data_IF_055557611368
#
_entry.id   IF_055557611368
#
_cell.length_a   1.000
_cell.length_b   1.000
_cell.length_c   1.000
_cell.angle_alpha   90.00
_cell.angle_beta   90.00
_cell.angle_gamma   90.00
#
_symmetry.space_group_name_H-M   'P 1'
#
loop_
_entity.id
_entity.type
_entity.pdbx_description
1 polymer ?
#
# COMPACT_ATOMS: atom_id res chain seq x y z
N UNK A 1 -30.77 -7.17 -41.39
CA UNK A 1 -29.30 -6.97 -42.07
C UNK A 1 -29.06 -8.70 -42.98
N UNK A 2 -27.93 -8.28 -44.07
CA UNK A 2 -27.36 -9.57 -44.78
C UNK A 2 -26.85 -10.10 -44.30
N UNK A 3 -26.11 -11.23 -44.18
CA UNK A 3 -25.50 -12.03 -43.59
C UNK A 3 -24.09 -11.67 -44.66
N UNK A 4 -24.26 -11.52 -45.73
CA UNK A 4 -22.85 -10.54 -46.31
C UNK A 4 -21.94 -9.52 -45.46
N UNK A 5 -22.91 -8.71 -44.89
CA UNK A 5 -22.82 -7.16 -43.80
C UNK A 5 -22.01 -7.34 -42.91
N UNK A 6 -22.21 -8.44 -42.28
CA UNK A 6 -21.53 -9.17 -40.67
C UNK A 6 -20.48 -9.46 -41.34
N UNK A 7 -20.12 -10.36 -42.54
CA UNK A 7 -18.96 -10.95 -42.52
C UNK A 7 -18.06 -9.98 -43.20
N UNK A 8 -18.00 -8.94 -43.44
CA UNK A 8 -17.03 -8.22 -44.34
C UNK A 8 -16.42 -6.98 -43.76
N UNK A 9 -16.47 -5.81 -43.75
CA UNK A 9 -15.83 -4.74 -43.26
C UNK A 9 -16.17 -3.99 -41.79
N UNK A 10 -17.34 -4.75 -41.70
CA UNK A 10 -18.23 -4.63 -40.16
C UNK A 10 -17.91 -5.85 -39.37
N UNK A 11 -16.82 -6.89 -39.56
CA UNK A 11 -16.54 -7.60 -38.67
C UNK A 11 -16.28 -6.98 -37.35
N UNK A 12 -15.18 -6.27 -36.90
CA UNK A 12 -14.86 -5.77 -35.85
C UNK A 12 -15.96 -5.54 -34.77
N UNK A 13 -16.91 -4.44 -35.23
CA UNK A 13 -18.36 -4.24 -34.45
C UNK A 13 -18.81 -5.55 -34.30
N UNK A 14 -19.26 -6.41 -35.19
CA UNK A 14 -20.26 -7.55 -35.09
C UNK A 14 -19.38 -8.45 -34.09
N UNK A 15 -17.82 -8.55 -33.78
CA UNK A 15 -17.87 -9.26 -32.66
C UNK A 15 -17.70 -8.30 -31.37
N UNK A 16 -17.75 -7.07 -31.09
CA UNK A 16 -18.08 -6.30 -30.20
C UNK A 16 -19.16 -6.84 -29.48
N UNK A 17 -20.41 -6.69 -30.67
CA UNK A 17 -21.63 -6.57 -30.22
C UNK A 17 -21.42 -8.26 -29.76
N UNK A 18 -20.88 -9.01 -30.03
CA UNK A 18 -21.18 -10.80 -29.70
C UNK A 18 -20.55 -10.67 -28.44
N UNK A 19 -19.87 -10.22 -28.08
CA UNK A 19 -19.42 -10.13 -26.57
C UNK A 19 -20.32 -9.54 -25.57
N UNK A 20 -20.82 -8.55 -26.16
CA UNK A 20 -21.89 -7.92 -25.05
C UNK A 20 -23.14 -8.63 -25.69
N UNK A 21 -23.85 -9.19 -26.20
CA UNK A 21 -24.52 -10.46 -26.27
C UNK A 21 -24.32 -11.90 -25.74
N UNK A 22 -23.26 -12.38 -25.58
CA UNK A 22 -22.65 -13.43 -24.38
C UNK A 22 -22.37 -13.03 -23.00
N UNK A 23 -22.30 -11.61 -22.08
CA UNK A 23 -22.41 -10.59 -21.20
C UNK A 23 -24.37 -10.79 -20.66
N UNK A 24 -24.49 -10.27 -21.64
CA UNK A 24 -25.99 -9.86 -21.66
C UNK A 24 -26.72 -9.75 -22.85
N UNK A 25 -27.80 -10.61 -22.93
CA UNK A 25 -28.64 -10.61 -24.28
C UNK A 25 -29.49 -9.53 -24.60
N UNK A 26 -30.25 -9.11 -23.03
CA UNK A 26 -31.08 -8.17 -23.56
C UNK A 26 -30.01 -6.95 -23.64
N UNK A 27 -28.88 -6.25 -23.67
CA UNK A 27 -28.04 -5.27 -24.00
C UNK A 27 -27.90 -5.34 -25.36
N UNK A 28 -28.20 -6.23 -26.66
CA UNK A 28 -28.33 -6.30 -27.99
C UNK A 28 -29.36 -5.94 -28.38
N UNK A 29 -29.56 -4.96 -29.59
CA UNK A 29 -30.96 -5.48 -30.40
C UNK A 29 -30.98 -6.50 -31.16
N UNK A 30 -32.43 -6.37 -30.77
CA UNK A 30 -33.24 -7.85 -31.42
C UNK A 30 -32.76 -7.85 -32.65
N UNK A 31 -32.44 -7.59 -33.44
CA UNK A 31 -32.06 -8.10 -35.23
C UNK A 31 -30.72 -8.71 -34.94
N UNK A 32 -29.82 -8.30 -33.79
CA UNK A 32 -28.55 -8.43 -34.21
C UNK A 32 -28.55 -10.12 -32.87
N UNK A 33 -29.62 -10.18 -31.98
CA UNK A 33 -29.54 -11.46 -31.23
C UNK A 33 -30.45 -12.82 -32.45
N UNK A 34 -31.02 -12.29 -32.99
CA UNK A 34 -31.83 -13.10 -34.18
C UNK A 34 -30.58 -13.38 -34.81
N UNK A 35 -29.50 -12.71 -35.36
CA UNK A 35 -28.74 -13.02 -36.18
C UNK A 35 -27.67 -14.01 -35.70
N UNK A 36 -27.30 -13.92 -34.38
CA UNK A 36 -26.37 -14.53 -33.42
C UNK A 36 -27.10 -16.00 -33.43
N UNK A 37 -28.31 -16.00 -33.12
CA UNK A 37 -28.90 -17.22 -32.74
C UNK A 37 -29.49 -18.01 -34.13
N UNK A 38 -29.55 -17.60 -35.29
CA UNK A 38 -29.41 -18.38 -36.45
C UNK A 38 -28.30 -19.00 -36.72
N UNK A 39 -27.22 -19.01 -36.10
CA UNK A 39 -26.22 -19.39 -36.64
C UNK A 39 -25.25 -19.14 -37.92
N UNK A 40 -26.18 -18.43 -38.91
CA UNK A 40 -26.13 -18.19 -40.31
C UNK A 40 -24.49 -17.47 -40.38
N UNK A 41 -23.74 -16.61 -39.78
CA UNK A 41 -22.36 -15.80 -39.68
C UNK A 41 -21.29 -16.47 -39.50
N UNK A 42 -20.66 -16.45 -40.27
CA UNK A 42 -18.83 -17.07 -40.14
C UNK A 42 -18.12 -16.68 -38.69
N UNK A 43 -18.81 -15.60 -38.45
CA UNK A 43 -18.19 -15.26 -36.83
C UNK A 43 -18.65 -15.79 -35.87
N UNK A 44 -19.96 -16.78 -36.05
CA UNK A 44 -20.36 -17.54 -34.81
C UNK A 44 -19.68 -19.00 -35.22
N UNK A 45 -19.81 -19.37 -36.37
CA UNK A 45 -19.23 -20.38 -36.67
C UNK A 45 -17.28 -20.51 -35.91
N UNK A 46 -16.32 -19.57 -36.00
CA UNK A 46 -15.31 -19.34 -35.89
C UNK A 46 -14.97 -19.61 -33.96
N UNK A 47 -16.20 -19.32 -33.27
CA UNK A 47 -15.98 -19.78 -31.79
C UNK A 47 -16.53 -21.15 -31.65
N UNK A 48 -15.45 -22.31 -31.31
CA UNK A 48 -15.62 -23.22 -30.87
C UNK A 48 -16.81 -23.56 -30.05
N UNK A 49 -17.04 -22.18 -28.83
CA UNK A 49 -18.12 -22.60 -27.07
C UNK A 49 -19.04 -22.21 -27.62
N UNK A 50 -19.55 -21.33 -28.70
CA UNK A 50 -20.64 -20.90 -29.35
C UNK A 50 -21.68 -22.08 -29.90
N UNK A 51 -21.04 -22.52 -31.02
CA UNK A 51 -21.10 -23.53 -31.82
C UNK A 51 -22.25 -24.94 -30.80
N UNK A 52 -21.21 -24.90 -29.58
CA UNK A 52 -21.54 -26.26 -28.87
C UNK A 52 -22.87 -25.79 -28.34
N UNK A 53 -22.82 -24.60 -28.03
CA UNK A 53 -24.34 -23.89 -27.25
C UNK A 53 -25.27 -23.70 -28.08
N UNK A 54 -25.29 -23.48 -29.30
CA UNK A 54 -26.48 -22.98 -30.00
C UNK A 54 -26.84 -24.67 -30.94
N UNK A 55 -25.86 -26.00 -30.95
CA UNK A 55 -26.41 -27.11 -30.96
C UNK A 55 -26.84 -27.64 -29.77
N UNK A 56 -26.45 -27.58 -28.72
CA UNK A 56 -27.26 -28.44 -27.56
C UNK A 56 -28.94 -27.24 -27.52
N UNK A 57 -28.62 -26.03 -28.57
CA UNK A 57 -30.37 -25.25 -28.20
C UNK A 57 -31.03 -25.89 -29.10
N UNK A 58 -30.53 -25.95 -30.49
CA UNK A 58 -31.66 -26.55 -31.48
C UNK A 58 -31.44 -27.85 -31.70
N UNK A 59 -31.14 -29.03 -30.99
CA UNK A 59 -31.13 -30.14 -30.22
C UNK A 59 -31.73 -30.53 -29.11
N UNK A 60 -33.40 -29.55 -29.20
CA UNK A 60 -34.26 -29.96 -28.57
C UNK A 60 -33.93 -31.84 -27.73
N UNK A 61 -34.20 -31.77 -26.38
CA UNK A 61 -34.53 -33.06 -25.71
C UNK A 61 -35.60 -33.96 -26.36
N UNK A 62 -34.61 -35.04 -26.92
CA UNK A 62 -34.86 -35.98 -28.21
C UNK A 62 -35.61 -36.80 -27.29
N UNK A 63 -36.72 -36.18 -27.17
CA UNK A 63 -38.12 -36.84 -26.86
C UNK A 63 -38.58 -37.35 -28.81
N UNK A 64 -38.22 -38.49 -29.10
CA UNK A 64 -38.53 -39.06 -30.29
C UNK A 64 -40.77 -39.64 -29.63
N UNK A 65 -41.19 -39.04 -30.40
CA UNK A 65 -42.98 -39.76 -30.13
C UNK A 65 -42.87 -41.31 -30.41
N UNK A 66 -42.71 -42.76 -29.23
CA UNK A 66 -43.17 -43.90 -29.72
C UNK A 66 -44.61 -43.50 -30.12
N UNK A 67 -44.59 -44.32 -31.32
CA UNK A 67 -45.92 -45.33 -31.46
C UNK A 67 -46.90 -46.29 -30.78
N UNK A 68 -47.66 -46.11 -30.12
CA UNK A 68 -48.16 -47.02 -29.31
C UNK A 68 -47.45 -48.40 -28.98
N UNK A 69 -47.15 -48.72 -27.52
CA UNK A 69 -47.12 -49.84 -27.00
C UNK A 69 -47.03 -48.92 -25.53
N UNK A 70 -48.29 -49.76 -24.80
CA UNK A 70 -47.96 -49.57 -23.15
C UNK A 70 -47.52 -50.23 -22.49
N UNK A 71 -46.33 -49.63 -21.35
CA UNK A 71 -45.47 -50.32 -21.03
C UNK A 71 -45.96 -49.74 -19.31
N UNK A 72 -45.91 -50.59 -18.38
CA UNK A 72 -46.18 -50.17 -16.58
C UNK A 72 -45.81 -49.48 -16.57
N UNK A 73 -46.19 -48.43 -15.51
CA UNK A 73 -45.76 -47.35 -14.78
C UNK A 73 -44.14 -47.34 -14.35
N UNK A 74 -43.07 -47.38 -14.43
CA UNK A 74 -41.62 -46.98 -13.60
C UNK A 74 -42.00 -45.77 -12.86
N UNK A 75 -41.52 -45.73 -11.58
CA UNK A 75 -42.19 -44.91 -10.54
C UNK A 75 -41.04 -43.63 -11.25
N UNK A 76 -41.58 -42.43 -10.72
CA UNK A 76 -40.83 -41.29 -11.40
C UNK A 76 -40.44 -40.94 -9.82
N UNK A 77 -38.79 -41.06 -10.25
CA UNK A 77 -37.82 -41.12 -8.81
C UNK A 77 -38.54 -39.43 -8.68
N UNK A 78 -38.82 -39.29 -7.29
CA UNK A 78 -38.91 -37.47 -6.87
C UNK A 78 -37.93 -37.00 -6.98
N UNK A 79 -38.64 -35.54 -7.90
CA UNK A 79 -37.83 -34.02 -7.88
C UNK A 79 -36.47 -34.14 -6.41
N UNK A 80 -36.13 -33.83 -6.67
CA UNK A 80 -34.79 -33.43 -5.74
C UNK A 80 -35.97 -32.01 -5.14
N UNK A 81 -35.69 -32.15 -3.51
CA UNK A 81 -36.39 -30.50 -3.19
C UNK A 81 -35.61 -29.02 -3.24
N UNK A 82 -36.45 -28.81 -4.23
CA UNK A 82 -35.41 -27.07 -4.30
C UNK A 82 -34.53 -26.41 -3.07
N UNK A 83 -33.11 -26.80 -3.60
CA UNK A 83 -32.23 -26.03 -2.68
C UNK A 83 -33.01 -24.30 -1.82
N UNK A 84 -33.71 -24.96 -0.66
CA UNK A 84 -33.90 -24.01 0.11
C UNK A 84 -32.87 -22.73 0.30
N UNK A 85 -32.68 -21.33 -0.03
CA UNK A 85 -31.49 -20.32 0.18
C UNK A 85 -31.93 -20.33 1.76
N UNK A 86 -30.85 -20.22 2.22
CA UNK A 86 -30.68 -19.25 3.80
C UNK A 86 -30.28 -17.58 3.77
N UNK A 87 -31.74 -17.05 3.74
CA UNK A 87 -31.41 -15.48 3.68
C UNK A 87 -30.58 -15.09 4.80
N UNK A 88 -30.78 -15.53 5.45
CA UNK A 88 -29.77 -15.06 6.87
C UNK A 88 -28.51 -15.18 6.43
N UNK A 89 -28.61 -16.60 6.09
CA UNK A 89 -26.77 -16.69 6.03
C UNK A 89 -26.19 -16.05 4.55
N UNK A 90 -26.92 -15.60 3.87
CA UNK A 90 -26.50 -14.59 2.53
C UNK A 90 -26.89 -13.39 3.18
N UNK A 91 -27.82 -12.78 3.83
CA UNK A 91 -27.41 -11.62 4.66
C UNK A 91 -26.56 -11.51 5.07
N UNK A 92 -26.26 -12.41 6.35
CA UNK A 92 -24.86 -12.48 6.78
C UNK A 92 -23.23 -12.29 5.95
N UNK A 93 -23.67 -13.26 4.87
CA UNK A 93 -22.08 -12.58 3.97
C UNK A 93 -22.45 -11.38 3.43
N UNK A 94 -23.21 -10.71 3.37
CA UNK A 94 -23.63 -8.90 2.95
C UNK A 94 -22.93 -8.39 3.90
N UNK A 95 -23.38 -8.64 5.06
CA UNK A 95 -22.94 -7.83 6.32
C UNK A 95 -21.42 -8.12 6.38
N UNK A 96 -20.96 -9.74 6.20
CA UNK A 96 -19.71 -9.55 6.67
C UNK A 96 -18.66 -8.57 5.53
N UNK A 97 -18.87 -8.75 4.15
CA UNK A 97 -18.27 -7.86 3.29
C UNK A 97 -18.52 -6.52 3.18
N UNK A 98 -19.51 -6.25 4.09
CA UNK A 98 -19.56 -4.66 4.45
C UNK A 98 -18.21 -4.46 5.57
N UNK A 99 -18.44 -5.47 6.42
CA UNK A 99 -17.57 -5.21 8.45
C UNK A 99 -15.85 -5.37 7.63
N UNK A 100 -15.48 -6.34 6.38
CA UNK A 100 -14.42 -6.44 5.98
C UNK A 100 -13.88 -4.71 5.36
N UNK A 101 -14.99 -4.72 4.34
CA UNK A 101 -14.85 -3.23 3.41
C UNK A 101 -14.70 -2.24 4.24
N UNK A 102 -15.23 -2.12 5.45
CA UNK A 102 -15.35 -1.40 6.94
C UNK A 102 -13.80 -0.99 7.59
N UNK A 103 -13.28 -2.10 8.03
CA UNK A 103 -12.04 -2.28 8.67
C UNK A 103 -10.93 -1.87 7.68
N UNK A 104 -10.91 -1.90 6.07
CA UNK A 104 -10.40 -1.47 5.14
C UNK A 104 -10.39 0.16 4.81
N UNK A 105 -11.25 0.27 4.75
CA UNK A 105 -11.35 2.04 4.74
C UNK A 105 -11.77 2.87 5.90
N UNK A 106 -11.87 2.26 7.17
CA UNK A 106 -12.02 2.93 8.56
C UNK A 106 -11.46 2.64 9.71
N UNK A 107 -10.74 1.10 9.50
CA UNK A 107 -9.66 0.67 10.94
C UNK A 107 -8.56 1.57 11.12
N UNK A 108 -8.57 2.49 10.41
CA UNK A 108 -7.35 3.67 10.84
C UNK A 108 -8.39 4.39 12.21
N UNK A 109 -9.40 4.33 12.17
CA UNK A 109 -9.77 5.18 13.19
C UNK A 109 -9.93 4.71 14.53
N UNK A 110 -9.69 3.43 14.34
CA UNK A 110 -9.34 2.81 15.34
C UNK A 110 -8.80 1.82 16.07
N UNK A 111 -7.30 2.50 15.07
CA UNK A 111 -5.36 2.00 15.57
C UNK A 111 -5.27 2.74 16.65
N UNK A 112 -4.37 1.95 17.66
CA UNK A 112 -4.15 2.42 18.60
C UNK A 112 -2.64 3.03 18.09
N UNK A 113 -2.96 4.17 17.54
CA UNK A 113 -1.77 5.14 16.91
C UNK A 113 -0.83 6.26 18.35
N UNK A 114 -2.12 6.84 19.04
CA UNK A 114 -0.95 8.08 19.96
C UNK A 114 -0.41 6.92 21.13
N UNK A 115 1.02 7.02 21.41
CA UNK A 115 1.54 6.62 22.48
C UNK A 115 1.25 7.10 23.83
N UNK A 116 0.76 8.35 23.61
CA UNK A 116 0.50 8.77 25.23
C UNK A 116 -0.69 8.49 25.46
N UNK A 117 -1.01 7.66 25.01
CA UNK A 117 -2.52 6.56 25.43
C UNK A 117 -3.81 7.05 25.44
N UNK A 118 -4.12 8.48 24.17
CA UNK A 118 -5.41 8.55 23.48
C UNK A 118 -6.47 7.35 23.08
N UNK A 119 -7.62 7.53 23.89
CA UNK A 119 -8.73 6.51 22.82
C UNK A 119 -8.85 6.69 21.88
N UNK A 120 -8.30 5.76 20.72
CA UNK A 120 -9.17 5.89 19.19
C UNK A 120 -10.37 6.92 19.02
N UNK A 121 -10.89 7.39 17.87
CA UNK A 121 -11.98 7.96 17.61
C UNK A 121 -12.89 6.60 17.57
N UNK A 122 -12.53 5.71 16.94
CA UNK A 122 -12.95 4.86 16.14
C UNK A 122 -14.64 5.20 15.11
N UNK A 123 -15.52 3.64 14.42
CA UNK A 123 -15.95 4.11 13.82
C UNK A 123 -17.20 3.29 13.85
N UNK A 124 -18.99 3.88 13.75
CA UNK A 124 -20.06 2.60 13.79
C UNK A 124 -19.70 1.47 12.52
N UNK A 125 -19.32 1.90 11.63
CA UNK A 125 -18.86 1.34 10.71
C UNK A 125 -18.07 -0.69 11.14
N UNK A 126 -17.29 -0.18 12.04
CA UNK A 126 -16.63 -1.38 12.84
C UNK A 126 -16.94 -2.14 12.99
N UNK A 127 -18.61 -1.73 14.19
CA UNK A 127 -19.30 -2.95 14.81
C UNK A 127 -20.00 -3.57 14.12
N UNK A 128 -20.00 -5.37 13.98
CA UNK A 128 -20.35 -6.13 13.92
C UNK A 128 -21.87 -6.41 14.38
N UNK A 129 -21.96 -5.92 15.62
CA UNK A 129 -23.25 -6.06 16.44
C UNK A 129 -24.68 -4.60 15.73
N UNK A 130 -23.88 -3.64 14.83
CA UNK A 130 -25.18 -2.96 14.02
C UNK A 130 -25.09 -3.27 12.57
N UNK A 131 -24.60 -4.19 12.08
CA UNK A 131 -24.96 -4.53 10.85
C UNK A 131 -26.30 -5.43 11.17
N UNK A 132 -26.96 -5.57 9.67
CA UNK A 132 -28.26 -6.28 8.97
C UNK A 132 -28.11 -7.48 7.91
N UNK A 133 -28.02 -8.76 8.72
CA UNK A 133 -28.17 -9.15 10.05
C UNK A 133 -27.25 -8.93 10.79
N UNK A 134 -27.21 -8.88 12.12
CA UNK A 134 -26.38 -8.69 13.13
C UNK A 134 -25.13 -10.26 13.22
N UNK A 135 -23.90 -9.66 12.82
CA UNK A 135 -23.05 -10.94 12.44
C UNK A 135 -22.67 -11.80 14.68
N UNK A 136 -23.88 -12.28 14.66
CA UNK A 136 -23.55 -13.16 15.48
C UNK A 136 -22.21 -14.18 15.57
N UNK A 137 -21.71 -14.13 16.83
CA UNK A 137 -20.35 -15.46 16.69
C UNK A 137 -21.16 -17.00 16.12
N UNK A 138 -22.89 -17.37 16.02
CA UNK A 138 -23.02 -18.37 15.64
C UNK A 138 -23.03 -18.26 13.69
N UNK A 139 -23.58 -17.27 13.70
CA UNK A 139 -23.09 -16.62 11.85
C UNK A 139 -22.11 -16.63 11.97
N UNK A 140 -21.41 -15.64 12.28
CA UNK A 140 -19.67 -15.68 11.34
C UNK A 140 -19.10 -16.70 11.78
N UNK A 141 -19.68 -17.94 12.51
CA UNK A 141 -18.71 -19.50 12.13
C UNK A 141 -19.19 -20.02 11.17
N UNK A 142 -20.36 -19.51 10.60
CA UNK A 142 -21.28 -20.40 9.01
C UNK A 142 -20.76 -19.74 8.04
N UNK A 143 -19.87 -18.95 8.00
CA UNK A 143 -19.27 -17.52 6.67
C UNK A 143 -18.05 -17.69 6.69
N UNK A 144 -17.86 -19.12 5.38
CA UNK A 144 -16.42 -18.81 4.85
C UNK A 144 -15.56 -17.92 4.31
N UNK A 145 -14.17 -17.46 5.15
CA UNK A 145 -13.14 -16.76 4.58
C UNK A 145 -12.77 -16.46 3.64
N UNK A 146 -12.65 -17.27 2.87
CA UNK A 146 -12.69 -17.34 1.61
C UNK A 146 -13.57 -16.68 0.13
N UNK A 147 -15.17 -16.45 1.28
CA UNK A 147 -15.67 -15.79 0.26
C UNK A 147 -15.85 -13.95 0.26
N UNK A 148 -14.88 -13.95 1.30
CA UNK A 148 -14.73 -12.70 2.18
C UNK A 148 -13.56 -11.87 1.68
N UNK A 149 -12.90 -12.19 0.82
CA UNK A 149 -11.39 -12.05 -0.11
C UNK A 149 -10.50 -11.72 1.12
N UNK A 150 -10.16 -11.72 1.84
CA UNK A 150 -9.71 -11.44 3.11
C UNK A 150 -8.22 -12.61 3.44
N UNK A 151 -6.91 -11.87 3.26
CA UNK A 151 -5.71 -12.51 3.74
C UNK A 151 -5.18 -13.06 5.08
N UNK A 152 -5.79 -12.77 5.92
CA UNK A 152 -5.66 -12.74 7.52
C UNK A 152 -5.96 -14.91 7.34
N UNK A 153 -5.36 -15.53 8.67
CA UNK A 153 -5.76 -16.52 8.41
C UNK A 153 -7.07 -16.64 9.21
N UNK A 154 -7.78 -17.91 9.42
CA UNK A 154 -8.91 -18.12 9.55
C UNK A 154 -9.79 -19.01 8.61
N UNK A 155 -10.82 -19.98 8.48
CA UNK A 155 -11.71 -20.83 7.64
C UNK A 155 -12.58 -19.49 7.81
N UNK A 156 -13.31 -19.15 8.89
CA UNK A 156 -14.34 -18.61 9.05
C UNK A 156 -14.31 -16.91 9.55
N UNK A 157 -15.24 -16.71 9.01
CA UNK A 157 -15.46 -15.49 9.41
C UNK A 157 -15.06 -14.76 11.49
N UNK A 158 -15.37 -16.19 11.98
CA UNK A 158 -14.80 -15.83 13.05
C UNK A 158 -13.97 -15.99 13.98
N UNK A 159 -13.27 -16.74 13.14
CA UNK A 159 -11.90 -16.67 13.24
C UNK A 159 -10.50 -15.64 12.50
N UNK A 160 -11.28 -15.12 11.33
CA UNK A 160 -10.40 -14.05 10.60
C UNK A 160 -10.75 -12.88 11.10
N UNK A 161 -12.11 -12.16 11.66
CA UNK A 161 -12.30 -10.93 12.29
C UNK A 161 -11.50 -10.24 13.04
N UNK A 162 -10.96 -11.21 14.01
CA UNK A 162 -10.23 -10.82 15.08
C UNK A 162 -8.88 -10.72 14.75
N UNK A 163 -8.47 -11.25 13.52
CA UNK A 163 -7.10 -10.90 12.91
C UNK A 163 -7.00 -9.75 11.94
N UNK A 164 -8.23 -9.51 11.24
CA UNK A 164 -8.22 -8.52 10.43
C UNK A 164 -8.28 -6.95 11.43
N UNK A 165 -9.09 -7.03 12.60
CA UNK A 165 -9.34 -6.26 13.89
C UNK A 165 -7.93 -5.81 14.00
N UNK A 166 -6.97 -6.92 14.56
CA UNK A 166 -5.24 -6.78 14.56
C UNK A 166 -4.87 -6.01 13.67
N UNK A 167 -4.93 -6.30 12.56
CA UNK A 167 -3.87 -5.81 11.36
C UNK A 167 -4.30 -4.15 10.97
N UNK A 168 -5.64 -4.03 10.96
CA UNK A 168 -6.30 -2.29 10.31
C UNK A 168 -6.13 -1.94 12.07
N UNK A 169 -6.52 -2.58 13.09
CA UNK A 169 -6.72 -1.55 14.49
C UNK A 169 -6.15 -1.81 15.64
N UNK A 170 -4.59 -2.12 14.60
CA UNK A 170 -3.85 -2.37 16.08
C UNK A 170 -2.76 -1.19 16.29
N UNK A 171 -1.15 -0.97 16.03
CA UNK A 171 0.23 -0.27 16.71
C UNK A 171 0.37 0.22 15.40
N UNK A 172 -0.29 -0.01 13.84
CA UNK A 172 -0.01 0.44 12.59
C UNK A 172 -1.45 0.46 12.24
N UNK A 173 -1.54 2.15 11.18
CA UNK A 173 -2.76 2.19 10.65
C UNK A 173 -2.50 1.86 8.70
N UNK A 174 -3.63 2.01 8.26
CA UNK A 174 -3.04 2.10 6.71
C UNK A 174 -4.07 2.66 5.96
N UNK A 175 -3.99 3.40 5.27
CA UNK A 175 -4.94 4.55 4.46
C UNK A 175 -4.54 4.01 3.24
N UNK A 176 -5.49 2.89 2.30
CA UNK A 176 -4.82 2.65 1.14
C UNK A 176 -6.09 2.71 -0.02
N UNK A 177 -7.27 3.11 0.40
CA UNK A 177 -8.41 2.50 -0.20
C UNK A 177 -8.32 3.83 -1.04
N UNK A 178 -8.09 4.96 -0.78
CA UNK A 178 -8.37 6.01 -1.85
C UNK A 178 -7.58 5.84 -2.97
N UNK A 179 -6.47 4.54 -3.34
CA UNK A 179 -5.78 4.97 -4.60
C UNK A 179 -6.41 4.01 -5.12
N UNK A 180 -6.41 4.68 -6.82
CA UNK A 180 -7.48 4.87 -8.03
C UNK A 180 -6.78 3.60 -8.36
N UNK A 181 -5.57 3.19 -8.50
CA UNK A 181 -4.87 1.91 -9.15
C UNK A 181 -5.67 0.58 -8.47
N UNK A 182 -6.18 -0.37 -9.16
CA UNK A 182 -6.99 -1.28 -8.51
C UNK A 182 -5.71 -2.39 -8.02
N UNK A 183 -4.61 -3.06 -9.07
CA UNK A 183 -3.45 -3.31 -8.59
C UNK A 183 -2.77 -3.02 -7.62
N UNK A 184 -2.62 -2.15 -7.27
CA UNK A 184 -1.67 -1.81 -5.94
C UNK A 184 -2.45 -1.72 -4.95
N UNK A 185 -4.35 -1.76 -4.78
CA UNK A 185 -5.10 -1.76 -4.10
C UNK A 185 -4.65 -3.35 -3.32
N UNK A 186 -5.05 -4.18 -4.26
CA UNK A 186 -5.19 -5.40 -4.26
C UNK A 186 -3.40 -5.73 -3.39
N UNK A 187 -2.38 -5.81 -3.85
CA UNK A 187 -1.04 -5.64 -3.77
C UNK A 187 -0.77 -5.29 -2.21
N UNK A 188 -1.74 -4.37 -1.89
CA UNK A 188 -1.24 -3.82 -0.25
C UNK A 188 -2.03 -4.29 0.45
N UNK A 189 -3.24 -5.14 -0.14
CA UNK A 189 -3.92 -5.58 1.01
C UNK A 189 -3.92 -7.06 1.49
N UNK A 190 -3.00 -7.31 0.25
CA UNK A 190 -2.29 -9.19 0.47
C UNK A 190 -1.24 -8.72 1.37
N UNK A 191 -0.31 -7.93 1.36
CA UNK A 191 0.72 -7.77 1.65
C UNK A 191 0.53 -7.01 3.46
N UNK A 192 -0.39 -6.78 3.96
CA UNK A 192 -1.27 -6.28 4.88
C UNK A 192 -1.43 -7.37 5.47
N UNK A 193 -2.76 -7.59 5.10
CA UNK A 193 -3.26 -8.90 5.45
C UNK A 193 -2.90 -10.04 5.78
N UNK A 194 -1.80 -10.28 4.81
CA UNK A 194 -0.89 -11.91 5.14
C UNK A 194 -0.03 -11.27 6.08
N UNK A 195 0.42 -10.26 6.53
CA UNK A 195 1.15 -10.35 7.80
C UNK A 195 2.55 -10.25 7.16
N UNK A 196 2.86 -10.07 5.91
CA UNK A 196 4.05 -10.11 5.67
C UNK A 196 5.47 -9.53 5.94
N UNK A 197 4.93 -8.39 6.32
CA UNK A 197 5.72 -7.29 6.43
C UNK A 197 5.69 -7.11 7.99
N UNK A 198 4.81 -7.37 9.28
CA UNK A 198 4.72 -7.25 10.63
C UNK A 198 5.46 -8.77 11.07
N UNK A 199 5.92 -9.15 10.84
CA UNK A 199 7.23 -10.37 11.32
C UNK A 199 7.63 -10.01 12.87
N UNK A 200 7.62 -10.96 13.64
CA UNK A 200 8.09 -10.64 15.16
C UNK A 200 9.66 -10.17 14.75
N UNK A 201 10.38 -9.38 15.65
CA UNK A 201 11.66 -9.78 15.39
C UNK A 201 12.83 -10.91 15.93
N UNK A 202 13.81 -11.28 15.66
CA UNK A 202 14.09 -11.97 16.37
C UNK A 202 15.26 -11.44 17.57
N UNK A 203 15.55 -12.05 18.38
CA UNK A 203 15.67 -12.26 19.76
C UNK A 203 17.26 -10.99 19.62
N UNK A 204 18.30 -11.47 17.99
CA UNK A 204 19.41 -10.23 18.30
C UNK A 204 18.95 -9.17 17.54
N UNK A 205 17.65 -9.28 16.61
CA UNK A 205 17.53 -7.95 16.33
C UNK A 205 16.85 -7.03 17.26
N UNK A 206 15.89 -7.48 18.04
CA UNK A 206 15.61 -6.75 19.56
C UNK A 206 16.68 -6.02 20.08
N UNK A 207 17.72 -7.07 20.35
CA UNK A 207 18.93 -6.26 20.70
C UNK A 207 19.52 -5.34 20.02
N UNK A 208 19.61 -4.96 19.19
CA UNK A 208 20.35 -4.00 17.74
C UNK A 208 19.20 -3.21 17.96
N UNK A 209 17.95 -3.19 17.65
CA UNK A 209 17.15 -2.01 17.92
C UNK A 209 16.97 -1.44 19.15
N UNK A 210 17.39 -2.00 19.91
CA UNK A 210 17.38 -1.34 21.75
C UNK A 210 18.40 -0.48 21.70
N UNK A 211 19.81 -1.26 20.88
CA UNK A 211 20.82 -0.70 21.10
C UNK A 211 20.93 0.40 20.22
N UNK A 212 19.99 0.76 19.12
CA UNK A 212 20.05 1.69 18.19
C UNK A 212 19.07 2.75 19.32
N UNK A 213 18.11 2.66 19.53
CA UNK A 213 17.21 3.29 20.78
C UNK A 213 18.35 4.22 21.66
N UNK A 214 19.30 3.46 22.39
CA UNK A 214 19.54 3.62 23.46
C UNK A 214 20.87 4.49 23.35
N UNK A 215 21.65 4.66 21.85
CA UNK A 215 22.40 5.51 21.38
C UNK A 215 22.05 7.00 20.81
N UNK A 216 20.87 6.72 20.31
CA UNK A 216 19.91 8.08 19.96
C UNK A 216 19.67 8.59 21.85
N UNK A 217 19.16 7.92 22.40
CA UNK A 217 18.87 8.65 24.08
C UNK A 217 19.98 9.05 24.51
N UNK A 218 21.02 8.34 24.70
CA UNK A 218 22.44 8.72 25.22
C UNK A 218 23.04 9.87 24.79
N UNK A 219 22.85 9.93 23.21
CA UNK A 219 23.60 10.94 22.78
C UNK A 219 22.43 12.78 23.43
N UNK A 220 21.07 12.25 23.23
CA UNK A 220 20.52 13.41 23.15
C UNK A 220 20.49 13.52 24.79
N UNK A 221 20.80 12.63 25.97
CA UNK A 221 20.96 12.95 26.92
C UNK A 221 22.45 13.92 27.49
N UNK A 222 22.93 13.40 27.24
CA UNK A 222 24.47 14.09 27.27
C UNK A 222 25.05 15.24 26.57
N UNK A 223 23.97 15.63 25.16
CA UNK A 223 23.99 17.11 24.60
C UNK A 223 23.53 17.99 26.08
N UNK A 224 22.13 17.54 26.13
CA UNK A 224 21.44 18.32 27.20
C UNK A 224 22.08 18.58 28.93
N UNK A 225 22.64 17.60 29.30
CA UNK A 225 23.81 17.69 30.20
C UNK A 225 25.32 18.52 30.18
N UNK A 226 25.62 18.27 29.01
CA UNK A 226 26.85 19.01 28.85
C UNK A 226 26.62 20.79 28.73
N UNK A 227 25.74 20.66 28.09
CA UNK A 227 25.61 22.26 26.93
C UNK A 227 24.12 22.80 27.75
N UNK A 228 23.92 22.75 29.14
CA UNK A 228 22.89 23.53 29.14
C UNK A 228 22.62 24.82 28.67
N UNK A 229 21.13 25.42 27.97
CA UNK A 229 20.20 26.50 27.65
C UNK A 229 20.70 26.32 26.14
N UNK A 230 21.65 25.56 25.54
CA UNK A 230 21.39 25.52 23.88
C UNK A 230 20.29 24.84 23.40
N UNK A 231 19.76 25.51 22.46
CA UNK A 231 18.90 25.26 21.85
C UNK A 231 18.88 23.60 20.78
N UNK A 232 18.48 22.55 21.10
CA UNK A 232 19.15 21.23 20.66
C UNK A 232 18.14 20.59 19.67
N UNK A 233 16.77 21.06 19.50
CA UNK A 233 15.86 20.28 18.70
C UNK A 233 15.65 19.07 18.59
N UNK A 234 16.24 18.64 20.57
CA UNK A 234 15.86 16.91 20.53
C UNK A 234 14.79 16.05 19.55
N UNK A 235 15.36 14.94 19.54
CA UNK A 235 14.69 13.49 19.06
C UNK A 235 13.62 13.36 20.09
N UNK A 236 14.13 13.49 21.65
CA UNK A 236 12.80 12.56 22.07
C UNK A 236 11.47 12.30 21.86
N UNK A 237 10.98 11.15 22.38
CA UNK A 237 9.79 11.16 21.78
C UNK A 237 9.80 10.34 20.11
N UNK A 238 10.41 10.85 19.81
CA UNK A 238 10.95 10.31 18.14
C UNK A 238 11.73 9.36 17.50
N UNK A 239 12.40 8.66 18.98
CA UNK A 239 13.39 7.85 18.63
C UNK A 239 13.59 6.73 17.39
N UNK A 240 12.27 6.12 17.51
CA UNK A 240 11.96 4.97 16.37
C UNK A 240 12.20 5.42 14.95
N UNK A 241 12.22 6.74 14.75
CA UNK A 241 13.24 7.52 13.54
C UNK A 241 14.14 7.36 13.32
N UNK A 242 15.40 7.08 13.90
CA UNK A 242 16.65 6.45 13.79
C UNK A 242 16.63 4.63 13.20
N UNK A 243 15.96 3.63 13.88
CA UNK A 243 15.78 2.19 13.33
C UNK A 243 15.18 2.53 12.46
N UNK A 244 13.81 3.17 11.73
CA UNK A 244 13.34 3.24 10.58
C UNK A 244 13.81 3.91 9.60
N UNK A 245 14.99 4.89 9.73
CA UNK A 245 15.78 5.10 8.25
C UNK A 245 17.06 4.19 8.11
N UNK A 246 17.14 3.69 9.20
CA UNK A 246 18.67 2.26 9.18
C UNK A 246 17.84 1.57 8.42
N UNK A 247 16.81 1.21 8.36
CA UNK A 247 16.22 0.04 7.18
C UNK A 247 15.79 0.17 6.02
N UNK A 248 15.44 1.49 5.70
CA UNK A 248 14.74 2.49 4.81
C UNK A 248 16.39 2.38 3.72
N UNK A 249 17.24 2.77 4.73
CA UNK A 249 18.55 3.01 4.03
C UNK A 249 19.08 1.32 3.71
N UNK A 250 18.83 0.42 4.04
CA UNK A 250 19.45 -1.29 3.70
C UNK A 250 18.76 -2.24 3.42
N UNK A 251 17.07 -1.22 2.70
CA UNK A 251 16.32 -1.94 1.79
C UNK A 251 16.52 -1.36 0.48
N UNK A 252 16.91 0.42 0.50
CA UNK A 252 17.15 0.47 -0.87
C UNK A 252 18.66 0.27 -1.13
N UNK A 253 19.35 0.29 -0.10
CA UNK A 253 21.11 -0.52 -1.21
C UNK A 253 20.77 -2.14 -1.59
N UNK A 254 19.88 -2.84 -0.75
CA UNK A 254 19.33 -4.06 -1.28
C UNK A 254 18.83 -4.07 -2.51
N UNK A 255 18.44 -2.87 -2.98
CA UNK A 255 17.79 -2.86 -4.35
C UNK A 255 18.29 -2.54 -5.32
N UNK A 256 20.14 -1.32 -5.35
CA UNK A 256 20.66 -1.38 -6.09
C UNK A 256 21.00 0.08 -5.52
N UNK A 257 19.88 0.65 -4.88
CA UNK A 257 20.93 2.18 -4.54
C UNK A 257 21.85 2.38 -3.98
N UNK A 258 23.10 3.12 -4.86
CA UNK A 258 23.95 3.65 -4.36
C UNK A 258 24.05 5.10 -3.61
N UNK A 259 23.09 5.84 -3.70
CA UNK A 259 22.77 7.42 -2.71
C UNK A 259 21.73 7.04 -2.67
N UNK A 260 21.65 7.50 -1.31
CA UNK A 260 20.42 7.67 -0.40
C UNK A 260 20.59 9.53 0.24
N UNK A 261 19.63 10.50 -0.42
CA UNK A 261 19.60 12.00 -0.05
C UNK A 261 18.63 12.23 0.85
N UNK A 262 18.89 12.86 1.99
CA UNK A 262 18.45 13.38 2.59
C UNK A 262 17.99 14.85 3.07
N UNK A 263 16.21 15.38 3.29
CA UNK A 263 16.08 16.58 3.29
C UNK A 263 15.37 16.21 4.80
N UNK A 264 15.73 17.15 5.91
CA UNK A 264 14.77 16.79 7.22
C UNK A 264 14.97 18.78 7.79
N UNK A 265 13.87 18.64 8.71
CA UNK A 265 13.67 20.11 9.07
C UNK A 265 14.83 19.74 10.80
N UNK A 266 14.71 20.66 11.62
CA UNK A 266 15.89 20.49 12.36
C UNK A 266 15.40 19.58 13.66
N UNK A 267 14.51 18.98 13.79
CA UNK A 267 13.91 18.27 15.07
C UNK A 267 15.12 16.88 14.71
N UNK A 268 15.54 15.91 15.94
CA UNK A 268 16.28 15.37 15.47
C UNK A 268 17.85 15.12 14.70
N UNK A 269 17.67 16.74 14.08
CA UNK A 269 18.88 16.51 13.05
C UNK A 269 20.40 16.08 13.44
N UNK A 270 20.41 16.54 14.42
CA UNK A 270 22.06 16.09 14.92
C UNK A 270 22.01 14.51 15.24
N UNK A 271 21.01 13.95 15.43
CA UNK A 271 21.01 12.40 15.78
C UNK A 271 21.59 11.48 14.45
N UNK A 272 20.55 12.16 13.61
CA UNK A 272 20.14 11.66 12.16
C UNK A 272 21.83 12.05 11.50
N UNK A 273 22.34 12.80 11.60
CA UNK A 273 23.63 13.94 11.32
C UNK A 273 24.93 12.82 11.84
N UNK A 274 24.89 12.38 13.05
CA UNK A 274 25.79 11.34 13.50
C UNK A 274 25.55 9.99 13.85
N UNK A 275 24.41 9.43 13.69
CA UNK A 275 23.96 8.22 13.80
C UNK A 275 23.52 7.24 12.46
N UNK A 276 23.15 8.45 11.48
CA UNK A 276 22.60 7.83 10.11
C UNK A 276 23.94 8.26 9.14
N UNK A 277 24.35 9.62 9.20
CA UNK A 277 25.28 9.76 8.22
C UNK A 277 26.61 9.12 8.59
N UNK A 278 27.05 8.85 9.80
CA UNK A 278 28.38 8.53 10.29
C UNK A 278 29.14 9.63 10.53
N UNK A 279 28.68 11.35 11.02
CA UNK A 279 28.67 12.40 10.99
C UNK A 279 30.09 12.35 12.21
N UNK A 280 31.26 13.30 12.71
CA UNK A 280 31.85 12.28 13.64
C UNK A 280 31.11 13.35 15.06
N UNK A 281 31.31 12.52 16.06
CA UNK A 281 31.03 13.20 17.24
C UNK A 281 31.68 14.64 17.79
N UNK A 282 32.69 14.45 17.04
CA UNK A 282 34.21 15.49 18.10
C UNK A 282 33.62 16.94 16.75
N UNK A 283 33.44 16.56 16.26
CA UNK A 283 32.36 17.75 14.89
C UNK A 283 31.35 18.55 15.65
N UNK A 284 29.97 17.83 16.26
CA UNK A 284 29.48 18.19 16.72
C UNK A 284 29.64 18.85 17.95
N UNK A 285 30.06 17.95 18.53
CA UNK A 285 30.62 18.51 19.99
C UNK A 285 31.32 19.99 19.56
N UNK A 286 32.48 20.02 18.94
CA UNK A 286 33.30 21.40 18.82
C UNK A 286 32.19 22.99 18.62
N UNK A 287 31.42 22.54 17.71
CA UNK A 287 30.16 23.01 17.47
C UNK A 287 29.38 23.69 18.78
N UNK A 288 29.01 22.76 19.62
CA UNK A 288 28.45 23.26 20.59
C UNK A 288 29.70 24.27 21.57
N UNK A 289 30.92 23.69 21.67
CA UNK A 289 31.94 24.74 22.72
C UNK A 289 32.22 25.64 21.81
N UNK A 290 31.88 26.08 20.50
CA UNK A 290 32.12 27.29 19.95
C UNK A 290 31.42 28.33 20.10
N UNK A 291 30.73 28.05 20.59
CA UNK A 291 28.92 28.99 20.76
C UNK A 291 29.25 29.46 22.36
N UNK A 292 30.28 28.80 23.12
CA UNK A 292 30.95 29.17 24.01
C UNK A 292 32.14 30.62 24.14
N UNK A 293 32.45 30.15 23.11
CA UNK A 293 33.73 31.55 22.29
C UNK A 293 33.24 32.27 21.42
N UNK A 294 33.43 33.80 21.73
CA UNK A 294 32.70 34.66 20.58
C UNK A 294 33.14 34.68 19.29
N UNK A 295 34.04 33.83 19.27
CA UNK A 295 34.62 33.73 17.65
C UNK A 295 33.95 32.11 16.99
N UNK A 296 32.80 32.29 16.78
CA UNK A 296 32.93 31.45 14.86
C UNK A 296 31.03 31.70 14.71
N UNK A 297 31.10 32.52 14.06
CA UNK A 297 30.46 32.58 12.59
C UNK A 297 31.52 31.36 11.72
N UNK A 298 30.72 29.97 11.36
CA UNK A 298 31.81 29.01 11.09
C UNK A 298 32.12 29.68 9.05
N UNK A 299 33.36 29.94 9.19
CA UNK A 299 34.46 30.65 8.30
C UNK A 299 34.78 29.33 8.04
N UNK A 300 34.08 28.71 6.98
CA UNK A 300 34.63 27.73 5.81
C UNK A 300 36.35 27.88 5.71
N UNK A 301 36.96 27.12 5.44
CA UNK A 301 38.67 27.28 4.72
C UNK A 301 37.86 28.00 3.52
N UNK A 302 37.36 28.17 2.94
CA UNK A 302 36.81 28.76 1.31
C UNK A 302 36.43 30.09 2.52
N UNK A 303 36.10 30.40 3.30
CA UNK A 303 35.78 32.12 3.39
C UNK A 303 34.09 32.33 3.95
N UNK A 304 33.67 31.40 3.51
CA UNK A 304 31.94 31.40 3.99
C UNK A 304 31.74 32.22 5.35
N UNK A 305 30.35 32.60 5.00
CA UNK A 305 29.79 33.48 6.72
C UNK A 305 29.14 32.19 7.72
N UNK A 306 29.17 30.96 7.24
CA UNK A 306 28.77 29.80 8.20
C UNK A 306 27.22 29.68 8.32
N UNK A 307 26.48 28.75 8.56
CA UNK A 307 25.61 29.02 9.10
C UNK A 307 24.94 27.95 10.87
N UNK A 308 24.43 28.21 11.78
CA UNK A 308 24.06 27.16 12.54
C UNK A 308 23.95 25.74 12.37
N UNK A 309 24.60 24.98 13.33
CA UNK A 309 25.03 23.50 13.15
C UNK A 309 23.74 22.79 12.95
N UNK A 310 22.82 23.39 12.69
CA UNK A 310 21.39 22.28 12.25
C UNK A 310 21.09 22.73 10.92
N UNK A 311 21.85 23.66 10.32
CA UNK A 311 22.03 23.66 8.40
C UNK A 311 23.06 22.97 7.73
N UNK A 312 23.77 22.44 8.29
CA UNK A 312 24.91 22.09 7.82
C UNK A 312 24.58 20.78 7.15
N UNK A 313 24.86 20.34 5.73
CA UNK A 313 25.68 19.20 5.19
C UNK A 313 26.32 18.37 5.98
N UNK A 314 25.76 17.23 5.96
CA UNK A 314 26.61 16.13 6.13
C UNK A 314 26.69 14.98 5.11
N UNK A 315 27.76 14.28 4.59
CA UNK A 315 27.74 12.94 3.82
C UNK A 315 28.47 12.05 3.96
N UNK A 316 28.36 10.73 4.07
CA UNK A 316 29.15 9.74 4.24
C UNK A 316 28.96 8.47 3.79
N UNK A 317 29.79 7.51 4.07
CA UNK A 317 29.54 6.36 3.38
C UNK A 317 28.84 4.76 4.59
N UNK A 318 28.16 4.05 4.34
CA UNK A 318 27.92 2.91 5.10
C UNK A 318 27.96 1.59 4.40
N UNK A 319 28.46 0.97 5.16
CA UNK A 319 28.55 -0.48 4.29
C UNK A 319 27.25 -1.50 4.64
N UNK A 320 26.80 -1.56 3.81
CA UNK A 320 25.57 -2.51 3.95
C UNK A 320 26.35 -4.29 3.39
N UNK A 321 25.26 -5.41 3.83
CA UNK A 321 25.83 -6.18 3.25
C UNK A 321 25.73 -6.63 1.76
N UNK A 322 25.18 -5.69 0.71
CA UNK A 322 24.59 -5.66 -0.56
C UNK A 322 25.87 -4.62 -1.66
N UNK A 323 26.41 -4.00 -0.75
CA UNK A 323 27.66 -2.76 -1.04
C UNK A 323 27.44 -1.73 -0.12
N UNK A 324 28.33 -1.03 -0.25
CA UNK A 324 28.49 0.70 -0.49
C UNK A 324 27.35 1.76 -0.67
N UNK A 325 26.34 2.32 0.25
CA UNK A 325 25.89 3.35 0.14
C UNK A 325 26.42 4.68 0.66
N UNK A 326 26.31 5.99 -0.42
CA UNK A 326 26.73 6.95 -0.10
C UNK A 326 25.30 7.29 0.66
N UNK A 327 25.38 8.26 1.72
CA UNK A 327 24.17 9.09 2.49
C UNK A 327 24.88 10.29 2.85
N UNK A 328 23.71 11.49 1.64
CA UNK A 328 24.13 13.16 1.19
C UNK A 328 22.80 13.44 2.63
N UNK A 329 22.95 13.76 3.45
CA UNK A 329 21.97 15.25 4.00
C UNK A 329 22.19 16.58 3.28
N UNK A 330 21.01 17.13 2.88
CA UNK A 330 21.50 18.36 2.55
C UNK A 330 21.34 19.69 3.89
N UNK A 331 22.49 20.57 3.03
CA UNK A 331 21.67 21.77 3.77
C UNK A 331 20.36 22.32 3.96
N UNK A 332 19.84 23.31 4.99
CA UNK A 332 18.47 23.39 4.25
C UNK A 332 18.46 24.84 5.29
N UNK A 333 17.16 25.92 4.98
CA UNK A 333 18.10 26.92 5.78
C UNK A 333 16.44 26.76 7.50
N UNK A 334 16.17 27.96 7.88
CA UNK A 334 15.42 27.80 9.10
C UNK A 334 13.67 27.66 7.96
N UNK A 335 13.40 27.94 6.67
CA UNK A 335 12.56 27.76 6.37
C UNK A 335 11.96 26.66 6.34
N UNK A 336 10.83 25.89 6.68
CA UNK A 336 10.40 24.77 7.00
C UNK A 336 10.02 23.71 5.52
N UNK A 337 10.00 23.24 5.29
CA UNK A 337 9.85 22.09 3.89
C UNK A 337 9.98 22.78 2.65
N UNK A 338 11.16 23.93 3.11
CA UNK A 338 11.59 24.66 1.58
C UNK A 338 12.89 23.85 0.67
N UNK A 339 13.35 22.67 1.21
CA UNK A 339 14.57 21.72 1.42
C UNK A 339 14.10 20.50 0.12
N UNK A 340 12.47 20.36 0.39
CA UNK A 340 12.22 19.27 -0.55
C UNK A 340 11.83 19.10 -1.83
N UNK A 341 11.74 19.98 -2.79
CA UNK A 341 12.29 20.38 -3.91
C UNK A 341 13.97 20.11 -4.57
N UNK A 342 14.66 20.43 -3.28
CA UNK A 342 15.92 20.72 -3.58
C UNK A 342 16.59 19.38 -3.56
N UNK A 343 15.96 17.97 -3.09
CA UNK A 343 16.51 16.82 -2.35
C UNK A 343 15.54 16.29 -3.53
N UNK A 344 14.57 16.31 -4.24
CA UNK A 344 13.54 15.69 -5.09
C UNK A 344 14.60 16.26 -6.71
N UNK A 345 15.17 17.03 -6.88
CA UNK A 345 15.85 17.93 -7.55
C UNK A 345 17.45 17.44 -7.65
N UNK A 346 17.75 16.75 -6.40
CA UNK A 346 18.93 16.39 -6.51
C UNK A 346 18.76 14.49 -6.59
N UNK A 347 18.08 14.13 -5.93
CA UNK A 347 17.31 12.75 -6.77
C UNK A 347 17.56 12.47 -7.95
N UNK A 348 16.65 13.49 -8.62
CA UNK A 348 16.57 13.26 -10.08
C UNK A 348 17.44 13.35 -10.83
N UNK A 349 18.60 14.30 -10.14
CA UNK A 349 19.82 14.46 -10.94
C UNK A 349 20.89 13.33 -10.62
N UNK A 350 20.99 12.19 -9.85
CA UNK A 350 21.59 11.15 -9.51
C UNK A 350 21.27 10.20 -10.02
N UNK A 351 19.32 10.27 -10.31
CA UNK A 351 18.77 8.94 -10.87
C UNK A 351 19.16 9.11 -12.63
N UNK A 352 19.52 10.40 -13.28
CA UNK A 352 19.72 10.69 -14.37
C UNK A 352 21.35 10.15 -15.02
N UNK A 353 21.48 9.20 -15.56
CA UNK A 353 22.48 9.32 -16.52
C UNK A 353 22.73 9.97 -17.97
N UNK A 354 23.46 11.30 -17.76
CA UNK A 354 23.58 12.22 -19.10
C UNK A 354 24.81 11.60 -19.88
N UNK A 355 25.49 10.77 -19.69
CA UNK A 355 26.75 10.14 -20.12
C UNK A 355 26.32 10.03 -21.91
N UNK A 356 25.46 9.35 -21.50
CA UNK A 356 24.72 9.33 -23.11
C UNK A 356 24.23 9.79 -24.10
N UNK A 357 24.03 11.10 -23.38
CA UNK A 357 23.07 12.22 -24.45
C UNK A 357 21.92 12.15 -23.96
N UNK A 358 21.07 10.64 -24.02
CA UNK A 358 19.54 10.16 -23.97
C UNK A 358 18.85 10.86 -22.69
N UNK A 359 19.63 10.83 -21.39
CA UNK A 359 19.02 11.21 -20.10
C UNK A 359 18.35 10.11 -19.56
N UNK A 360 19.12 8.45 -19.46
CA UNK A 360 18.34 7.50 -18.96
C UNK A 360 18.03 7.53 -17.57
N UNK A 361 16.53 7.80 -17.23
CA UNK A 361 16.38 7.59 -16.17
C UNK A 361 15.80 6.42 -15.52
N UNK A 362 16.39 6.64 -14.53
CA UNK A 362 16.38 4.90 -13.11
C UNK A 362 16.40 5.62 -12.02
N UNK A 363 15.18 5.31 -11.51
CA UNK A 363 14.78 5.52 -9.90
C UNK A 363 15.43 4.72 -9.15
N UNK A 364 15.67 3.39 -9.59
CA UNK A 364 16.40 2.66 -8.46
C UNK A 364 17.47 2.90 -8.02
N UNK A 365 18.19 3.80 -8.91
CA UNK A 365 19.87 4.49 -8.09
C UNK A 365 20.00 5.19 -6.73
N UNK A 366 19.18 5.72 -6.97
CA UNK A 366 19.11 6.56 -5.61
C UNK A 366 17.82 6.50 -4.88
N UNK A 367 17.68 7.34 -3.88
CA UNK A 367 16.80 7.36 -3.00
C UNK A 367 16.58 8.40 -2.08
N UNK A 368 15.59 9.63 -2.63
CA UNK A 368 15.01 10.44 -1.72
C UNK A 368 14.25 10.12 -0.63
N UNK A 369 14.95 10.81 0.19
CA UNK A 369 14.53 10.53 2.12
C UNK A 369 13.70 12.27 2.72
N UNK A 370 12.49 12.28 2.42
CA UNK A 370 12.20 13.83 3.12
C UNK A 370 11.38 13.15 4.80
N UNK A 371 12.20 14.35 5.46
CA UNK A 371 11.44 13.75 6.70
C UNK A 371 10.92 15.52 7.04
N UNK A 372 9.33 15.46 7.40
CA UNK A 372 8.45 16.68 7.68
C UNK A 372 8.36 16.99 9.50
N UNK A 373 8.13 18.07 9.57
CA UNK A 373 7.38 18.66 10.88
C UNK A 373 5.94 18.31 10.91
N UNK A 374 4.58 17.81 11.66
CA UNK A 374 3.33 17.62 11.07
C UNK A 374 2.61 18.66 11.05
N UNK A 375 2.96 19.76 11.53
CA UNK A 375 2.53 21.41 11.26
C UNK A 375 2.66 21.70 9.87
N UNK A 376 4.23 21.82 9.80
CA UNK A 376 4.82 22.07 8.85
C UNK A 376 4.21 21.53 7.34
N UNK A 377 4.17 20.47 7.38
CA UNK A 377 3.86 19.30 6.21
C UNK A 377 2.77 19.80 5.33
N UNK A 378 1.16 19.84 6.57
CA UNK A 378 0.15 20.30 6.41
C UNK A 378 0.04 21.87 5.97
N UNK A 379 0.93 22.75 6.34
CA UNK A 379 0.87 24.06 6.40
C UNK A 379 1.54 24.92 5.25
N UNK A 380 2.64 24.53 4.52
CA UNK A 380 3.49 24.86 3.25
C UNK A 380 3.00 24.52 2.07
N UNK A 381 2.69 25.39 1.43
CA UNK A 381 2.35 25.25 -0.31
C UNK A 381 3.03 24.17 -0.75
N UNK A 382 3.99 24.67 -0.79
CA UNK A 382 5.63 24.08 -1.30
C UNK A 382 5.34 22.31 -1.04
N UNK A 383 4.95 21.69 -0.06
CA UNK A 383 4.91 20.23 -0.45
C UNK A 383 3.93 20.20 -1.16
N UNK A 384 3.14 20.49 -1.11
CA UNK A 384 1.49 19.90 -2.08
C UNK A 384 2.33 20.20 -3.99
N UNK A 385 3.39 21.49 -4.36
CA UNK A 385 4.17 22.01 -5.16
C UNK A 385 4.83 20.33 -5.53
N UNK A 386 5.37 19.53 -4.64
CA UNK A 386 6.35 18.56 -4.56
C UNK A 386 6.33 17.31 -4.83
N UNK A 387 4.98 16.77 -4.38
CA UNK A 387 3.46 16.11 -4.31
C UNK A 387 3.24 15.92 -5.90
#
# INVERSE_FOLDING_TARGET
>A
MSTSDVDGPNSGYASLLLEDYLENPDSVPAEWRALFESGESSLVASLPGLRRLLDAAANGNGHEEPSAMVPEPVPVAAVAPAVQVDETLLGGVAAAMALVKAHRMHGHLAARLDPLGSEPMGDPALDETRLIPSLTPELQARIPSSLLRVHVPGPTLLEALPELKNVYCGTIAYEIEHLSDHAERVWLRQAIESGRYRLPLEREEQKELLASLTRAEGFEQFLRKRFLGQKQFSLEGLDAMMPMLDESIELAASMGAHEVVIGMAHRGRLNVLVHTTGHPYGSVLREFEGERTIDAVVVDEEGGTGDVKYHLPATGTRATPNGEVTISMAPNPSHLEAVDPVIEGWARAEQTDRWSGAGIHDPSVALPILIHGDASFAGQGVVAETL
#
